data_IF_987058985250
#
_entry.id   IF_987058985250
#
_cell.length_a   1.000
_cell.length_b   1.000
_cell.length_c   1.000
_cell.angle_alpha   90.00
_cell.angle_beta   90.00
_cell.angle_gamma   90.00
#
_symmetry.space_group_name_H-M   'P 1'
#
loop_
_entity.id
_entity.type
_entity.pdbx_description
1 polymer ?
#
# COMPACT_ATOMS: atom_id res chain seq x y z
N UNK A 1 17.79 -7.20 13.55
CA UNK A 1 17.26 -6.92 12.32
C UNK A 1 16.49 -7.81 11.03
N UNK A 2 15.78 -8.21 11.21
CA UNK A 2 14.53 -9.13 10.35
C UNK A 2 14.58 -8.99 9.28
N UNK A 3 13.97 -7.80 8.54
CA UNK A 3 13.05 -7.31 8.04
C UNK A 3 13.30 -7.38 6.35
N UNK A 4 14.42 -6.73 6.25
CA UNK A 4 15.11 -6.16 4.55
C UNK A 4 15.77 -7.98 4.32
N UNK A 5 16.44 -8.68 4.77
CA UNK A 5 15.83 -10.16 4.22
C UNK A 5 15.04 -10.76 4.10
N UNK A 6 13.78 -11.10 4.98
CA UNK A 6 12.85 -11.97 4.88
C UNK A 6 11.61 -11.29 3.72
N UNK A 7 12.33 -9.53 3.27
CA UNK A 7 10.84 -9.19 2.14
C UNK A 7 11.82 -9.38 0.97
N UNK A 8 12.90 -9.90 0.54
CA UNK A 8 13.90 -10.18 -0.54
C UNK A 8 13.25 -11.39 -0.47
N UNK A 9 12.79 -12.46 -0.22
CA UNK A 9 12.35 -13.58 -0.95
C UNK A 9 10.71 -13.60 -0.85
N UNK A 10 9.92 -12.56 -0.16
CA UNK A 10 8.48 -12.59 -0.18
C UNK A 10 8.67 -11.80 -1.81
N UNK A 11 9.60 -11.30 -2.40
CA UNK A 11 9.86 -10.25 -3.82
C UNK A 11 9.86 -11.35 -4.57
N UNK A 12 10.99 -12.37 -4.53
CA UNK A 12 11.09 -13.61 -5.53
C UNK A 12 9.82 -14.42 -5.49
N UNK A 13 9.71 -14.26 -4.25
CA UNK A 13 7.76 -15.75 -4.77
C UNK A 13 6.58 -14.65 -5.14
N UNK A 14 6.96 -13.42 -5.17
CA UNK A 14 6.04 -12.58 -5.57
C UNK A 14 6.02 -12.26 -7.03
N UNK A 15 7.26 -12.13 -7.78
CA UNK A 15 7.77 -12.30 -8.87
C UNK A 15 7.58 -13.26 -9.68
N UNK A 16 7.02 -14.76 -9.23
CA UNK A 16 6.59 -16.17 -9.72
C UNK A 16 5.45 -15.53 -10.10
N UNK A 17 4.00 -15.59 -8.54
CA UNK A 17 2.95 -15.46 -8.63
C UNK A 17 2.21 -14.03 -9.43
N UNK A 18 3.28 -13.05 -9.82
CA UNK A 18 2.53 -12.17 -10.50
C UNK A 18 2.65 -12.06 -12.25
N UNK A 19 3.89 -13.29 -12.56
CA UNK A 19 4.44 -13.64 -13.83
C UNK A 19 2.93 -14.61 -14.16
N UNK A 20 2.86 -16.04 -13.33
CA UNK A 20 1.57 -16.88 -13.67
C UNK A 20 -0.02 -15.93 -13.69
N UNK A 21 -0.10 -14.91 -12.30
CA UNK A 21 -1.25 -14.31 -12.62
C UNK A 21 -1.56 -13.24 -13.81
N UNK A 22 -0.23 -12.81 -14.46
CA UNK A 22 -0.27 -11.88 -16.15
C UNK A 22 -0.77 -12.94 -16.83
N UNK A 23 0.07 -14.27 -16.75
CA UNK A 23 0.23 -15.05 -17.94
C UNK A 23 -1.31 -16.11 -17.92
N UNK A 24 -1.81 -16.28 -17.18
CA UNK A 24 -2.80 -17.03 -16.85
C UNK A 24 -4.22 -16.29 -16.77
N UNK A 25 -4.04 -15.26 -16.26
CA UNK A 25 -5.36 -14.70 -15.67
C UNK A 25 -5.67 -13.43 -16.54
N UNK A 26 -4.32 -12.98 -17.00
CA UNK A 26 -4.39 -11.01 -17.68
C UNK A 26 -4.15 -10.25 -16.28
N UNK A 27 -4.43 -10.90 -15.35
CA UNK A 27 -4.31 -9.80 -13.91
C UNK A 27 -2.94 -9.38 -13.92
N UNK A 28 -3.13 -7.86 -13.86
CA UNK A 28 -2.07 -7.01 -13.83
C UNK A 28 -1.88 -6.05 -12.43
N UNK A 29 -0.35 -5.75 -11.74
CA UNK A 29 -0.42 -5.74 -10.66
C UNK A 29 0.58 -4.51 -10.82
N UNK A 30 0.09 -3.46 -9.95
CA UNK A 30 0.72 -2.48 -10.21
C UNK A 30 1.05 -1.29 -8.40
N UNK A 31 1.73 -0.72 -8.19
CA UNK A 31 2.44 -0.32 -7.38
C UNK A 31 3.25 1.07 -7.28
N UNK A 32 2.79 1.83 -6.57
CA UNK A 32 3.48 3.28 -6.44
C UNK A 32 3.47 4.11 -5.04
N UNK A 33 4.38 5.04 -5.01
CA UNK A 33 4.10 6.02 -4.01
C UNK A 33 3.42 6.75 -4.39
N UNK A 34 2.30 6.54 -2.92
CA UNK A 34 1.12 7.48 -3.22
C UNK A 34 1.57 8.73 -2.05
N UNK A 35 2.30 8.88 -1.30
CA UNK A 35 2.31 9.89 -0.43
C UNK A 35 3.78 9.45 0.39
N UNK A 36 4.40 11.01 0.74
CA UNK A 36 5.57 11.07 1.83
C UNK A 36 5.79 12.18 2.53
N UNK A 37 5.37 11.96 3.67
CA UNK A 37 5.30 13.12 4.66
C UNK A 37 4.70 13.72 4.36
N UNK A 38 4.54 15.33 3.92
CA UNK A 38 3.16 15.96 3.83
C UNK A 38 3.13 16.09 2.33
N UNK A 39 3.46 15.55 1.21
CA UNK A 39 3.18 15.26 -0.06
C UNK A 39 2.50 14.30 -0.29
N UNK A 40 1.52 13.97 -1.52
CA UNK A 40 0.28 13.57 -1.47
C UNK A 40 -0.77 13.44 -2.90
N UNK A 41 -0.27 11.80 -3.20
CA UNK A 41 -0.93 11.88 -4.78
C UNK A 41 -2.64 12.27 -4.72
N UNK A 42 -2.34 12.76 -5.82
CA UNK A 42 -4.08 13.11 -5.51
C UNK A 42 -4.67 12.90 -6.87
N UNK A 43 -4.12 11.51 -7.93
CA UNK A 43 -4.45 10.96 -9.07
C UNK A 43 -4.95 9.95 -8.74
N UNK A 44 -5.69 9.93 -10.02
CA UNK A 44 -6.21 8.02 -10.07
C UNK A 44 -5.64 7.41 -10.29
N UNK A 45 -5.36 5.76 -9.70
CA UNK A 45 -4.12 4.72 -9.49
C UNK A 45 -3.57 4.74 -10.83
N UNK A 46 -2.13 4.46 -11.21
CA UNK A 46 -1.56 4.68 -12.53
C UNK A 46 -2.15 3.32 -12.87
N UNK A 47 -2.08 3.84 -14.03
CA UNK A 47 -2.06 1.80 -14.99
C UNK A 47 -0.98 1.47 -15.24
N UNK A 48 0.35 1.76 -15.22
CA UNK A 48 2.07 1.48 -15.30
C UNK A 48 2.49 1.64 -14.60
N UNK A 49 3.15 0.97 -14.05
CA UNK A 49 3.96 1.11 -13.20
C UNK A 49 5.08 2.03 -13.42
N UNK A 50 5.10 2.98 -12.33
CA UNK A 50 5.61 4.56 -12.84
C UNK A 50 7.78 3.96 -12.98
N UNK A 51 8.11 4.64 -13.73
CA UNK A 51 9.37 4.42 -14.22
C UNK A 51 10.56 5.40 -13.83
N UNK A 52 10.84 5.55 -12.77
CA UNK A 52 12.00 6.48 -12.25
C UNK A 52 12.26 5.94 -10.68
N UNK A 53 13.07 6.58 -9.80
CA UNK A 53 13.59 6.46 -8.69
C UNK A 53 12.38 5.88 -7.94
N UNK A 54 11.98 6.98 -7.46
CA UNK A 54 10.60 6.89 -6.47
C UNK A 54 9.13 6.47 -6.97
N UNK A 55 9.17 5.90 -7.96
CA UNK A 55 7.96 5.00 -8.10
C UNK A 55 6.60 6.07 -8.01
N UNK A 56 7.24 7.53 -8.72
CA UNK A 56 5.84 8.52 -8.26
C UNK A 56 5.57 8.01 -9.49
N UNK A 57 3.97 8.44 -9.84
CA UNK A 57 3.50 8.62 -10.90
C UNK A 57 3.35 9.86 -11.85
N UNK A 58 3.41 11.09 -11.04
CA UNK A 58 4.11 12.52 -11.52
C UNK A 58 5.23 13.06 -11.27
N UNK A 59 6.11 13.46 -12.96
CA UNK A 59 7.54 13.61 -12.65
C UNK A 59 7.92 14.72 -11.83
N UNK A 60 6.61 15.68 -11.23
CA UNK A 60 6.51 17.24 -11.22
C UNK A 60 7.27 17.20 -9.20
N UNK A 61 6.86 15.57 -9.01
CA UNK A 61 7.49 15.20 -7.44
C UNK A 61 9.20 14.76 -7.44
N UNK A 62 9.56 14.48 -8.50
CA UNK A 62 10.70 14.49 -8.35
C UNK A 62 12.36 15.06 -7.78
N UNK A 63 11.90 16.44 -8.19
CA UNK A 63 12.54 16.93 -7.64
C UNK A 63 12.78 17.45 -6.04
N UNK A 64 11.46 18.01 -5.37
CA UNK A 64 10.54 17.88 -4.39
C UNK A 64 11.08 16.75 -3.62
N UNK A 65 11.23 15.17 -3.68
CA UNK A 65 11.28 14.58 -3.19
C UNK A 65 12.70 14.27 -2.99
N UNK A 66 13.83 14.38 -4.25
CA UNK A 66 15.11 14.21 -4.16
C UNK A 66 15.81 15.39 -2.65
N UNK A 67 15.08 16.65 -2.71
CA UNK A 67 15.36 17.71 -1.28
C UNK A 67 14.97 17.16 -0.77
N UNK A 68 13.86 16.14 -0.32
CA UNK A 68 13.52 16.31 0.72
C UNK A 68 14.27 15.40 1.57
N UNK A 69 14.01 14.28 0.73
CA UNK A 69 15.62 12.88 1.27
C UNK A 69 16.88 12.85 1.69
N UNK A 70 17.37 14.16 0.69
CA UNK A 70 18.52 15.16 1.47
C UNK A 70 18.48 15.71 2.23
N UNK A 71 17.32 16.37 2.77
CA UNK A 71 17.07 16.91 3.73
C UNK A 71 17.22 16.08 5.39
N UNK A 72 16.47 15.58 5.22
CA UNK A 72 16.16 14.53 6.16
C UNK A 72 17.67 13.53 6.35
N UNK A 73 18.30 13.07 5.10
CA UNK A 73 19.72 12.62 5.63
C UNK A 73 20.53 13.48 6.11
N UNK A 74 20.55 14.94 6.02
CA UNK A 74 21.33 15.63 6.39
C UNK A 74 21.13 15.56 8.22
N UNK A 75 19.79 15.99 8.48
CA UNK A 75 18.88 16.38 9.75
C UNK A 75 19.33 14.75 10.57
N UNK A 76 19.59 13.95 9.89
CA UNK A 76 19.90 12.19 10.05
C UNK A 76 18.58 11.94 10.88
N UNK A 77 17.41 12.14 9.92
CA UNK A 77 15.78 11.43 10.22
C UNK A 77 15.70 11.07 9.40
N UNK A 78 14.09 10.91 9.36
CA UNK A 78 13.51 9.79 8.85
C UNK A 78 11.38 10.36 8.53
N UNK A 79 11.24 10.21 7.60
CA UNK A 79 10.11 9.85 7.25
C UNK A 79 9.08 8.73 7.11
N UNK A 80 7.27 8.89 7.47
CA UNK A 80 6.81 8.03 7.21
C UNK A 80 6.30 8.13 5.55
N UNK A 81 5.66 7.09 4.91
CA UNK A 81 4.87 7.36 3.53
C UNK A 81 3.95 6.50 3.83
N UNK A 82 2.91 6.55 2.50
CA UNK A 82 1.62 5.45 1.84
C UNK A 82 2.10 5.19 0.41
N UNK A 83 1.79 4.09 0.39
CA UNK A 83 1.94 2.98 -0.56
C UNK A 83 0.46 2.43 -1.10
N UNK A 84 0.66 2.94 -2.47
CA UNK A 84 -0.55 2.22 -3.43
C UNK A 84 -0.14 0.97 -3.93
N UNK A 85 -1.44 0.33 -3.86
CA UNK A 85 -1.04 -1.01 -4.59
C UNK A 85 -2.84 -1.60 -5.48
N UNK A 86 -2.75 -1.40 -6.49
CA UNK A 86 -3.72 -1.89 -7.50
C UNK A 86 -3.48 -3.38 -8.19
N UNK A 87 -4.41 -4.15 -8.55
CA UNK A 87 -4.90 -5.37 -9.34
C UNK A 87 -5.89 -4.84 -10.09
N UNK A 88 -5.74 -4.86 -11.42
CA UNK A 88 -6.99 -4.88 -12.56
C UNK A 88 -6.69 -6.69 -13.25
N UNK A 89 -8.26 -6.71 -13.83
CA UNK A 89 -8.13 -8.00 -14.59
C UNK A 89 -8.57 -9.08 -13.11
N UNK A 90 -9.16 -8.63 -12.06
CA UNK A 90 -9.21 -9.62 -11.00
C UNK A 90 -10.39 -10.15 -11.43
N UNK A 91 -10.75 -11.18 -11.93
CA UNK A 91 -12.55 -12.14 -11.62
C UNK A 91 -13.41 -11.58 -10.42
N UNK A 92 -14.45 -11.49 -10.99
CA UNK A 92 -15.71 -11.67 -9.77
C UNK A 92 -15.96 -13.21 -8.79
N UNK A 93 -15.94 -13.02 -7.95
CA UNK A 93 -16.16 -14.08 -6.98
C UNK A 93 -14.95 -14.97 -5.96
N UNK A 94 -13.53 -14.11 -5.80
CA UNK A 94 -12.60 -14.52 -5.30
C UNK A 94 -12.45 -14.15 -3.74
N UNK A 95 -12.16 -15.11 -3.11
CA UNK A 95 -12.01 -15.43 -2.18
C UNK A 95 -13.51 -16.00 -0.93
N UNK A 96 -13.67 -15.55 0.55
CA UNK A 96 -14.94 -16.25 1.37
C UNK A 96 -15.74 -14.99 1.72
N UNK A 97 -17.57 -15.20 1.94
CA UNK A 97 -17.79 -14.54 2.47
C UNK A 97 -18.13 -14.34 3.64
N UNK A 98 -17.18 -14.83 4.88
CA UNK A 98 -17.25 -15.08 5.62
C UNK A 98 -16.21 -15.42 6.76
N UNK A 99 -15.08 -16.48 6.41
CA UNK A 99 -13.81 -16.08 7.61
C UNK A 99 -12.22 -15.73 6.89
N UNK A 100 -12.55 -16.50 5.17
CA UNK A 100 -11.19 -16.06 4.95
C UNK A 100 -11.59 -14.91 3.78
N UNK A 101 -12.24 -14.10 3.95
CA UNK A 101 -12.39 -12.93 3.23
C UNK A 101 -11.12 -12.29 2.41
N UNK A 102 -11.47 -11.79 1.30
CA UNK A 102 -10.59 -11.29 0.54
C UNK A 102 -9.35 -9.99 1.15
N UNK A 103 -10.31 -9.16 1.59
CA UNK A 103 -9.80 -8.30 2.41
C UNK A 103 -9.22 -8.01 3.69
N UNK A 104 -9.90 -9.14 4.33
CA UNK A 104 -9.01 -9.61 5.61
C UNK A 104 -7.63 -10.06 4.57
N UNK A 105 -7.57 -11.32 4.58
CA UNK A 105 -6.64 -11.96 3.59
C UNK A 105 -5.41 -11.28 3.06
N UNK A 106 -5.23 -10.11 2.26
CA UNK A 106 -5.31 -8.92 1.85
C UNK A 106 -4.50 -8.29 3.10
N UNK A 107 -5.60 -7.39 3.81
CA UNK A 107 -5.26 -6.98 5.30
C UNK A 107 -4.09 -7.44 5.89
N UNK A 108 -4.25 -8.69 6.49
CA UNK A 108 -2.87 -9.57 6.74
C UNK A 108 -2.08 -9.55 6.11
N UNK A 109 -1.83 -10.02 4.84
CA UNK A 109 -0.37 -10.20 4.10
C UNK A 109 0.58 -8.74 3.96
N UNK A 110 -0.49 -7.75 3.76
CA UNK A 110 0.22 -5.80 3.49
C UNK A 110 0.73 -5.96 5.23
N UNK A 111 -0.05 -6.10 6.12
CA UNK A 111 0.30 -5.40 7.15
C UNK A 111 1.39 -6.55 7.85
N UNK A 112 1.72 -7.54 7.00
CA UNK A 112 2.44 -8.44 8.22
C UNK A 112 4.00 -7.70 7.46
N UNK A 113 4.18 -6.50 6.34
CA UNK A 113 5.10 -6.32 6.17
C UNK A 113 5.79 -5.47 6.83
N UNK A 114 7.32 -5.48 7.06
CA UNK A 114 7.71 -4.79 8.45
C UNK A 114 7.36 -3.01 8.48
N UNK A 115 7.57 -2.73 9.14
CA UNK A 115 6.97 -1.12 9.17
C UNK A 115 5.76 -0.30 8.95
N UNK A 116 5.10 -1.70 8.26
CA UNK A 116 3.23 -1.65 7.71
C UNK A 116 2.93 -0.95 9.09
N UNK A 117 1.79 -0.07 9.14
CA UNK A 117 1.04 0.43 10.58
C UNK A 117 -0.30 0.44 10.54
N UNK A 118 -0.57 0.99 8.89
CA UNK A 118 -2.35 0.73 8.48
C UNK A 118 -2.27 -0.07 7.45
N UNK A 119 -3.67 -0.49 7.43
CA UNK A 119 -4.20 -1.09 5.30
C UNK A 119 -5.30 -0.05 5.25
N UNK A 120 -5.28 -0.36 4.34
CA UNK A 120 -6.94 0.97 3.59
C UNK A 120 -7.02 -0.20 2.53
N UNK A 121 -8.57 -0.24 2.27
CA UNK A 121 -9.12 -1.23 0.73
C UNK A 121 -10.06 -0.33 0.22
N UNK A 122 -10.30 -0.25 -1.01
CA UNK A 122 -10.88 0.99 -1.27
C UNK A 122 -10.66 2.39 -0.84
N UNK A 123 -11.78 3.40 -0.65
CA UNK A 123 -11.81 4.05 0.40
C UNK A 123 -11.18 4.75 1.45
N UNK A 124 -11.20 3.32 1.91
CA UNK A 124 -10.05 3.44 3.27
C UNK A 124 -10.59 4.20 4.68
N UNK A 125 -9.96 4.79 5.08
CA UNK A 125 -10.40 4.90 6.07
C UNK A 125 -11.62 6.21 5.93
N UNK A 126 -11.64 6.85 4.91
CA UNK A 126 -12.55 8.08 4.33
C UNK A 126 -14.61 7.03 4.32
N UNK A 127 -14.62 5.63 4.50
CA UNK A 127 -15.43 5.48 4.75
C UNK A 127 -16.05 5.66 5.84
N UNK A 128 -15.70 5.77 6.93
CA UNK A 128 -16.29 6.45 7.93
C UNK A 128 -17.13 7.67 8.57
N UNK A 129 -16.61 8.52 7.07
CA UNK A 129 -17.33 9.87 7.07
C UNK A 129 -18.09 9.94 5.99
N UNK A 130 -18.20 8.84 4.93
CA UNK A 130 -19.30 8.92 3.68
C UNK A 130 -21.14 8.61 4.31
N UNK A 131 -21.74 8.61 3.85
CA UNK A 131 -23.34 8.27 4.08
C UNK A 131 -23.15 6.95 3.17
N UNK A 132 -24.26 5.80 3.57
CA UNK A 132 -24.24 4.77 2.74
C UNK A 132 -24.78 5.19 1.21
N UNK A 133 -25.56 6.13 1.11
CA UNK A 133 -26.28 7.37 -0.24
C UNK A 133 -24.64 7.26 -1.05
N UNK A 134 -23.71 7.75 -0.75
CA UNK A 134 -22.50 8.12 -1.23
C UNK A 134 -21.62 6.72 -1.12
N UNK A 135 -21.53 6.07 -0.36
CA UNK A 135 -20.50 5.08 -0.11
C UNK A 135 -20.88 3.81 -1.37
N UNK A 136 -22.16 3.41 -1.95
CA UNK A 136 -22.88 2.40 -2.84
C UNK A 136 -22.08 2.74 -4.28
N UNK A 137 -21.47 1.50 -4.41
CA UNK A 137 -21.30 1.20 -5.71
C UNK A 137 -22.33 0.70 -6.78
N UNK A 138 -22.83 2.07 -7.46
CA UNK A 138 -23.89 1.75 -8.00
C UNK A 138 -23.61 0.91 -9.30
N UNK A 139 -24.95 -0.03 -10.04
CA UNK A 139 -24.69 -0.84 -11.00
C UNK A 139 -25.14 -0.34 -11.92
N UNK A 140 -24.77 -0.66 -13.34
CA UNK A 140 -25.13 -0.77 -14.48
C UNK A 140 -25.59 -2.08 -15.06
N UNK A 141 -26.17 -2.42 -16.23
CA UNK A 141 -25.88 -3.60 -16.98
C UNK A 141 -24.74 -4.00 -17.31
N UNK A 142 -23.37 -2.28 -17.49
CA UNK A 142 -22.51 -2.74 -18.04
C UNK A 142 -21.04 -2.88 -16.96
N UNK A 143 -21.95 -2.71 -15.45
CA UNK A 143 -21.01 -3.10 -14.23
C UNK A 143 -21.18 -1.84 -13.35
N UNK A 144 -20.14 -2.21 -12.30
CA UNK A 144 -19.74 -1.14 -11.76
C UNK A 144 -19.89 0.57 -11.89
N UNK A 145 -20.12 1.51 -11.66
CA UNK A 145 -20.14 2.56 -11.83
C UNK A 145 -18.86 3.42 -11.12
N UNK A 146 -18.85 3.40 -10.06
CA UNK A 146 -18.07 3.82 -8.86
C UNK A 146 -17.11 2.58 -8.23
N UNK A 147 -15.95 2.86 -7.77
CA UNK A 147 -15.26 2.07 -7.00
C UNK A 147 -14.66 2.02 -5.50
N UNK A 148 -16.01 2.92 -4.85
CA UNK A 148 -15.85 3.09 -3.33
C UNK A 148 -14.91 1.51 -1.95
N UNK A 149 -15.29 0.79 -2.94
CA UNK A 149 -15.39 -0.52 -1.91
C UNK A 149 -14.09 -1.25 -2.08
N UNK A 150 -13.09 -0.81 -3.18
CA UNK A 150 -11.93 -1.14 -3.87
C UNK A 150 -12.06 -2.27 -4.39
N UNK A 151 -12.52 -2.85 -4.70
CA UNK A 151 -13.09 -4.00 -5.77
C UNK A 151 -13.06 -5.30 -4.73
N UNK A 152 -13.46 -5.11 -3.61
CA UNK A 152 -13.70 -6.26 -2.64
C UNK A 152 -15.58 -5.87 -2.05
N UNK A 153 -16.60 -6.71 -2.39
CA UNK A 153 -17.81 -6.43 -1.43
C UNK A 153 -17.95 -7.60 -1.14
N UNK A 154 -18.60 -7.51 0.56
CA UNK A 154 -18.69 -8.75 1.50
C UNK A 154 -17.36 -9.85 1.48
N UNK A 155 -16.25 -9.43 1.38
CA UNK A 155 -15.21 -10.39 1.69
C UNK A 155 -14.80 -11.05 0.09
N UNK A 156 -15.31 -10.83 -0.81
CA UNK A 156 -15.13 -10.71 -2.16
C UNK A 156 -14.88 -10.36 -3.54
N UNK A 157 -13.99 -10.36 -4.28
CA UNK A 157 -14.01 -9.60 -5.52
C UNK A 157 -15.10 -9.07 -6.24
N UNK A 158 -15.38 -8.15 -6.82
CA UNK A 158 -16.46 -7.50 -7.74
C UNK A 158 -16.36 -7.64 -9.06
N UNK A 159 -15.06 -7.90 -9.71
CA UNK A 159 -14.85 -7.66 -11.05
C UNK A 159 -13.66 -6.51 -11.00
N UNK A 160 -14.30 -5.41 -10.56
CA UNK A 160 -13.14 -4.09 -10.47
C UNK A 160 -12.19 -4.47 -10.17
N UNK A 161 -10.93 -3.06 -10.61
CA UNK A 161 -10.20 -3.33 -9.80
C UNK A 161 -9.79 -3.11 -8.51
N UNK A 162 -8.82 -4.05 -7.74
CA UNK A 162 -8.45 -4.59 -6.30
C UNK A 162 -8.02 -3.16 -6.02
N UNK A 163 -8.05 -2.21 -5.03
CA UNK A 163 -7.22 -1.33 -4.90
C UNK A 163 -7.05 -0.97 -3.08
N UNK A 164 -5.70 -1.21 -2.98
CA UNK A 164 -5.16 -0.94 -1.25
C UNK A 164 -4.01 0.02 -1.31
N UNK A 165 -3.96 0.49 0.00
CA UNK A 165 -2.70 1.69 0.51
C UNK A 165 -2.60 1.13 1.92
N UNK A 166 -0.93 0.97 2.31
CA UNK A 166 -0.07 0.99 3.18
C UNK A 166 0.45 1.99 3.80
N UNK A 167 0.66 2.61 4.86
CA UNK A 167 0.88 3.62 5.68
C UNK A 167 2.81 2.68 6.56
N UNK A 168 3.62 3.36 5.88
CA UNK A 168 4.71 2.80 6.41
C UNK A 168 5.05 3.93 7.47
N UNK A 169 5.37 3.69 8.85
CA UNK A 169 5.62 4.47 9.90
C UNK A 169 7.33 4.83 9.52
N UNK A 170 8.16 6.06 10.00
CA UNK A 170 9.24 6.50 9.60
C UNK A 170 10.23 5.06 10.26
N UNK A 171 11.26 5.37 9.45
CA UNK A 171 12.50 4.40 10.20
C UNK A 171 12.97 4.78 11.33
N UNK A 172 12.96 3.45 12.39
CA UNK A 172 13.18 3.76 13.59
C UNK A 172 14.99 4.14 13.67
N UNK A 173 15.42 3.74 12.58
CA UNK A 173 16.97 3.94 12.69
C UNK A 173 17.29 5.09 12.28
N UNK A 174 17.78 6.42 12.94
CA UNK A 174 17.90 7.61 12.80
C UNK A 174 19.40 7.82 13.30
N UNK A 175 19.67 9.22 13.41
CA UNK A 175 21.28 9.27 13.56
C UNK A 175 20.73 10.01 14.80
N UNK A 176 19.80 10.37 14.95
CA UNK A 176 19.60 11.25 16.41
C UNK A 176 19.45 10.53 17.64
N UNK A 177 19.78 10.99 18.53
CA UNK A 177 20.31 10.31 19.44
C UNK A 177 18.35 9.78 20.52
N UNK A 178 18.17 8.81 20.67
CA UNK A 178 17.36 8.36 21.60
C UNK A 178 17.68 7.63 23.39
N UNK A 179 16.81 8.29 24.67
CA UNK A 179 16.58 7.12 25.11
C UNK A 179 16.17 5.80 24.96
N UNK A 180 17.07 4.86 25.62
CA UNK A 180 16.02 3.63 24.99
C UNK A 180 17.23 2.90 26.85
N UNK A 181 16.70 1.61 27.02
CA UNK A 181 17.30 0.64 27.88
C UNK A 181 17.73 -0.78 27.05
N UNK A 182 19.07 -0.85 28.14
CA UNK A 182 19.37 -1.85 28.00
C UNK A 182 18.96 -3.49 28.35
N UNK A 183 19.59 -4.23 27.93
CA UNK A 183 19.02 -6.12 28.62
C UNK A 183 19.06 -6.19 30.33
N UNK A 184 19.94 -5.44 30.59
CA UNK A 184 20.13 -5.15 31.50
C UNK A 184 19.45 -4.05 32.62
N UNK A 185 18.07 -3.76 31.86
CA UNK A 185 17.11 -2.52 32.51
C UNK A 185 17.91 -1.18 32.27
N UNK A 186 19.14 -0.97 32.42
CA UNK A 186 20.06 0.40 32.51
C UNK A 186 19.46 1.05 31.44
N UNK A 187 19.52 2.75 32.21
CA UNK A 187 19.32 3.48 30.67
C UNK A 187 20.39 3.89 29.83
N UNK A 188 19.96 3.59 28.42
CA UNK A 188 20.65 4.03 27.46
C UNK A 188 20.59 4.85 26.34
N UNK A 189 21.28 5.21 25.37
CA UNK A 189 21.46 6.31 24.42
C UNK A 189 21.75 5.48 22.86
N UNK A 190 20.63 5.31 21.93
CA UNK A 190 20.79 4.48 20.55
C UNK A 190 21.08 5.52 19.98
#
# INVERSE_FOLDING_TARGET
>A
RASARETAMRVAAGAIARKYLALRMGIEIVGWLDGIGSMRYAGAPPRVRPDNDFFVPEERWLAPLAELIETLRREGDSVGARVGVIAYGVPAGWGDPVFDKLDATLAHALMSIGAVKAVEIGDGVNVAFQRGSEHRDAMTPHGFVTNHAGGVLAGISTGQAIRAYLAFKPTSSIRLPIATVGTDGQPRTL
#
